data_IF_491433956313
#
_entry.id   IF_491433956313
#
_cell.length_a   1.000
_cell.length_b   1.000
_cell.length_c   1.000
_cell.angle_alpha   90.00
_cell.angle_beta   90.00
_cell.angle_gamma   90.00
#
_symmetry.space_group_name_H-M   'P 1'
#
loop_
_entity.id
_entity.type
_entity.pdbx_description
1 polymer ?
2 polymer ?
3 non-polymer ?
4 non-polymer ?
5 non-polymer ?
6 non-polymer ?
7 non-polymer ?
8 water ?
#
# COMPACT_ATOMS: atom_id res chain seq x y z
N UNK A 1 15.83 -23.37 -14.07
CA UNK A 1 15.54 -22.21 -13.17
C UNK A 1 14.19 -22.39 -12.50
N UNK A 2 14.20 -22.03 -11.24
CA UNK A 2 13.01 -22.08 -10.40
C UNK A 2 12.75 -20.75 -9.75
N UNK A 3 11.47 -20.52 -9.59
CA UNK A 3 10.96 -19.18 -9.27
C UNK A 3 11.25 -18.81 -7.83
N UNK A 4 11.52 -19.84 -7.06
CA UNK A 4 11.69 -19.68 -5.60
C UNK A 4 13.08 -19.19 -5.31
N UNK A 5 13.90 -19.44 -6.31
CA UNK A 5 15.32 -19.09 -6.27
C UNK A 5 15.66 -17.96 -7.21
N UNK A 6 15.97 -16.85 -6.58
CA UNK A 6 16.50 -15.67 -7.26
C UNK A 6 15.44 -15.16 -8.20
N UNK A 7 14.23 -15.54 -7.86
CA UNK A 7 13.02 -15.08 -8.58
C UNK A 7 13.00 -15.64 -9.98
N UNK A 8 13.80 -16.66 -10.12
CA UNK A 8 13.82 -17.45 -11.36
C UNK A 8 14.51 -16.69 -12.45
N UNK A 9 15.11 -15.61 -11.99
CA UNK A 9 15.90 -14.68 -12.81
C UNK A 9 15.05 -13.60 -13.42
N UNK A 10 13.77 -13.71 -13.13
CA UNK A 10 12.75 -12.74 -13.61
C UNK A 10 12.86 -11.39 -12.93
N UNK A 11 12.59 -10.36 -13.70
CA UNK A 11 12.60 -8.99 -13.14
C UNK A 11 11.40 -8.76 -12.24
N UNK A 12 10.31 -9.35 -12.68
CA UNK A 12 8.98 -9.25 -12.04
C UNK A 12 8.42 -10.61 -11.66
N UNK A 13 7.42 -11.05 -12.38
CA UNK A 13 6.65 -12.26 -11.99
C UNK A 13 7.19 -13.52 -12.66
N UNK A 14 7.04 -14.64 -11.97
CA UNK A 14 7.63 -15.91 -12.41
C UNK A 14 6.67 -17.07 -12.18
N UNK A 15 6.60 -17.89 -13.22
CA UNK A 15 5.84 -19.14 -13.22
C UNK A 15 6.70 -20.32 -13.58
N UNK A 16 6.62 -21.30 -12.70
CA UNK A 16 7.21 -22.64 -12.94
C UNK A 16 6.29 -23.45 -13.81
N UNK A 17 6.92 -24.16 -14.70
CA UNK A 17 6.24 -25.09 -15.59
C UNK A 17 6.82 -26.46 -15.54
N UNK A 18 6.01 -27.35 -16.10
CA UNK A 18 6.30 -28.78 -16.13
C UNK A 18 7.57 -29.02 -16.88
N UNK A 19 8.55 -29.34 -16.06
CA UNK A 19 9.92 -29.58 -16.51
C UNK A 19 10.87 -28.57 -15.94
N UNK A 20 11.96 -28.43 -16.67
CA UNK A 20 13.01 -27.46 -16.35
C UNK A 20 12.62 -26.19 -17.05
N UNK A 21 11.32 -25.95 -16.96
CA UNK A 21 10.68 -24.77 -17.59
C UNK A 21 10.19 -23.70 -16.66
N UNK A 22 10.41 -22.49 -17.13
CA UNK A 22 10.04 -21.26 -16.43
C UNK A 22 9.62 -20.17 -17.38
N UNK A 23 8.60 -19.44 -16.98
CA UNK A 23 8.14 -18.27 -17.74
C UNK A 23 8.06 -17.08 -16.82
N UNK A 24 8.70 -16.02 -17.26
CA UNK A 24 8.60 -14.72 -16.59
C UNK A 24 7.45 -13.95 -17.21
N UNK A 25 6.89 -13.10 -16.39
CA UNK A 25 5.86 -12.18 -16.84
C UNK A 25 6.05 -10.79 -16.27
N UNK A 26 5.30 -9.88 -16.84
CA UNK A 26 5.33 -8.47 -16.45
C UNK A 26 3.93 -7.98 -16.14
N UNK A 27 3.91 -7.04 -15.23
CA UNK A 27 2.69 -6.33 -14.82
C UNK A 27 2.13 -5.59 -16.01
N UNK A 28 0.83 -5.35 -15.96
CA UNK A 28 0.21 -4.47 -16.94
C UNK A 28 0.99 -3.17 -17.00
N UNK A 29 1.17 -2.69 -18.21
CA UNK A 29 1.89 -1.46 -18.51
C UNK A 29 3.37 -1.69 -18.72
N UNK A 30 3.68 -2.96 -18.81
CA UNK A 30 5.05 -3.43 -19.14
C UNK A 30 4.96 -4.56 -20.13
N UNK A 31 6.07 -4.71 -20.84
CA UNK A 31 6.27 -5.85 -21.74
C UNK A 31 7.60 -6.54 -21.46
N UNK A 32 7.58 -7.83 -21.70
CA UNK A 32 8.75 -8.72 -21.54
C UNK A 32 9.66 -8.63 -22.75
N UNK A 33 10.93 -8.46 -22.46
CA UNK A 33 11.96 -8.36 -23.49
C UNK A 33 12.31 -9.77 -23.95
N UNK A 34 13.08 -9.75 -25.02
CA UNK A 34 13.49 -11.01 -25.70
C UNK A 34 14.45 -11.86 -24.86
N UNK A 35 14.99 -11.26 -23.82
CA UNK A 35 15.83 -11.99 -22.84
C UNK A 35 14.99 -12.94 -21.98
N UNK A 36 13.70 -12.70 -22.08
CA UNK A 36 12.69 -13.50 -21.39
C UNK A 36 12.59 -13.26 -19.91
N UNK A 37 13.28 -12.22 -19.47
CA UNK A 37 13.33 -11.87 -18.03
C UNK A 37 13.01 -10.43 -17.66
N UNK A 38 13.38 -9.54 -18.55
CA UNK A 38 13.31 -8.09 -18.33
C UNK A 38 11.95 -7.54 -18.72
N UNK A 39 11.54 -6.53 -17.98
CA UNK A 39 10.30 -5.81 -18.23
C UNK A 39 10.57 -4.36 -18.51
N UNK A 40 9.94 -3.89 -19.58
CA UNK A 40 10.06 -2.50 -20.02
C UNK A 40 8.69 -1.81 -20.09
N UNK A 41 8.61 -0.57 -19.60
CA UNK A 41 7.30 0.11 -19.66
C UNK A 41 6.80 0.32 -21.07
N UNK A 42 5.48 0.23 -21.16
CA UNK A 42 4.75 0.38 -22.43
C UNK A 42 3.82 1.56 -22.41
N UNK A 43 3.78 2.16 -21.24
CA UNK A 43 2.93 3.34 -20.97
C UNK A 43 3.73 4.43 -20.27
N UNK A 44 3.12 5.59 -20.18
CA UNK A 44 3.79 6.79 -19.67
C UNK A 44 4.04 6.70 -18.17
N UNK A 45 3.05 6.15 -17.51
CA UNK A 45 3.02 6.07 -16.04
C UNK A 45 2.79 4.66 -15.55
N UNK A 46 3.76 3.76 -15.80
CA UNK A 46 3.63 2.44 -15.26
C UNK A 46 3.66 2.42 -13.75
N UNK A 47 3.04 1.42 -13.19
CA UNK A 47 3.05 1.29 -11.71
C UNK A 47 4.47 1.12 -11.16
N UNK A 48 4.65 1.69 -9.99
CA UNK A 48 5.84 1.41 -9.18
C UNK A 48 7.11 2.09 -9.62
N UNK A 49 6.92 3.00 -10.54
CA UNK A 49 8.01 3.90 -11.01
C UNK A 49 7.69 5.36 -10.67
N UNK A 50 8.73 6.08 -10.34
CA UNK A 50 8.65 7.47 -9.87
C UNK A 50 9.10 8.44 -10.96
N UNK A 51 8.15 9.08 -11.65
CA UNK A 51 8.47 9.86 -12.83
C UNK A 51 9.59 10.87 -12.68
N UNK A 52 9.61 11.57 -11.55
CA UNK A 52 10.56 12.70 -11.44
C UNK A 52 11.96 12.16 -11.30
N UNK A 53 12.01 10.89 -10.91
CA UNK A 53 13.29 10.19 -10.67
C UNK A 53 13.75 9.46 -11.92
N UNK A 54 12.77 9.00 -12.66
CA UNK A 54 13.02 8.26 -13.90
C UNK A 54 13.54 9.22 -14.93
N UNK A 55 13.07 10.44 -14.78
CA UNK A 55 13.42 11.55 -15.69
C UNK A 55 14.77 12.08 -15.29
N UNK A 56 15.00 12.00 -14.00
CA UNK A 56 16.19 12.60 -13.36
C UNK A 56 17.42 11.86 -13.83
N UNK A 57 17.14 10.71 -14.40
CA UNK A 57 18.18 9.74 -14.81
C UNK A 57 18.11 9.33 -16.26
N UNK A 58 17.10 9.89 -16.90
CA UNK A 58 16.84 9.69 -18.34
C UNK A 58 17.87 10.45 -19.17
N UNK B 1 4.25 9.69 11.04
CA UNK B 1 5.60 9.11 10.93
C UNK B 1 6.55 9.79 11.90
N UNK B 2 7.09 8.95 12.76
CA UNK B 2 8.13 9.32 13.75
C UNK B 2 9.51 8.91 13.25
N UNK B 3 10.38 9.90 13.25
CA UNK B 3 11.80 9.69 12.96
C UNK B 3 12.17 9.51 11.51
N UNK B 4 11.24 9.94 10.69
CA UNK B 4 11.44 9.95 9.23
C UNK B 4 11.96 11.25 8.67
N UNK B 5 11.65 11.44 7.41
CA UNK B 5 11.93 12.68 6.69
C UNK B 5 10.83 13.00 5.71
N UNK B 6 10.88 14.21 5.22
CA UNK B 6 9.92 14.65 4.20
C UNK B 6 10.17 13.82 2.96
N UNK B 7 9.08 13.26 2.46
CA UNK B 7 9.10 12.61 1.13
C UNK B 7 9.11 13.73 0.09
N UNK B 8 10.24 13.92 -0.64
CA UNK B 8 10.22 14.98 -1.62
C UNK B 8 9.03 14.87 -2.53
N UNK B 9 8.44 16.02 -2.79
CA UNK B 9 7.21 16.11 -3.58
C UNK B 9 7.38 15.30 -4.85
N UNK B 10 6.47 14.36 -5.01
CA UNK B 10 6.39 13.53 -6.22
C UNK B 10 7.11 12.21 -6.11
N UNK B 11 7.80 12.01 -4.99
CA UNK B 11 8.59 10.77 -4.77
C UNK B 11 7.80 9.67 -4.08
N UNK B 12 6.61 10.05 -3.66
CA UNK B 12 5.64 9.13 -3.06
C UNK B 12 4.28 9.24 -3.79
N UNK B 13 4.26 9.00 -5.11
CA UNK B 13 3.13 9.45 -5.90
C UNK B 13 1.88 8.60 -5.78
N UNK B 14 2.06 7.50 -5.08
CA UNK B 14 0.96 6.52 -4.84
C UNK B 14 0.24 6.78 -3.52
N UNK B 15 0.79 7.71 -2.76
CA UNK B 15 0.23 8.01 -1.43
C UNK B 15 -1.10 8.71 -1.58
N UNK B 16 -2.07 8.22 -0.83
CA UNK B 16 -3.42 8.80 -0.75
C UNK B 16 -3.66 9.40 0.63
N UNK B 17 -4.38 10.50 0.63
CA UNK B 17 -4.94 11.10 1.86
C UNK B 17 -6.44 10.91 1.85
N UNK B 18 -6.94 10.33 2.93
CA UNK B 18 -8.39 10.18 3.14
C UNK B 18 -8.88 11.22 4.14
N UNK B 19 -9.96 11.86 3.74
CA UNK B 19 -10.60 12.93 4.51
C UNK B 19 -12.04 12.59 4.75
N UNK B 20 -12.49 12.98 5.93
CA UNK B 20 -13.93 12.91 6.29
C UNK B 20 -14.36 14.29 6.80
N UNK B 21 -15.27 14.88 6.06
CA UNK B 21 -15.75 16.23 6.33
C UNK B 21 -14.59 17.20 6.37
N UNK B 22 -13.62 16.88 5.54
CA UNK B 22 -12.43 17.71 5.30
C UNK B 22 -11.28 17.48 6.25
N UNK B 23 -11.56 16.65 7.22
CA UNK B 23 -10.61 16.29 8.29
C UNK B 23 -9.83 15.02 7.97
N UNK B 24 -8.55 15.07 8.29
CA UNK B 24 -7.64 13.93 8.07
C UNK B 24 -8.15 12.71 8.81
N UNK B 25 -8.28 11.63 8.05
CA UNK B 25 -8.76 10.34 8.59
C UNK B 25 -7.64 9.30 8.66
N UNK B 26 -7.02 9.15 7.51
CA UNK B 26 -6.11 8.03 7.25
C UNK B 26 -5.39 8.23 5.94
N UNK B 27 -4.46 7.34 5.71
CA UNK B 27 -3.80 7.23 4.41
C UNK B 27 -4.38 6.10 3.61
N UNK B 28 -3.80 5.99 2.43
CA UNK B 28 -4.13 4.94 1.46
C UNK B 28 -3.05 4.78 0.42
N UNK B 29 -3.24 3.77 -0.41
CA UNK B 29 -2.33 3.49 -1.53
C UNK B 29 -3.08 3.29 -2.83
N UNK B 30 -2.71 4.08 -3.80
CA UNK B 30 -3.27 3.96 -5.15
C UNK B 30 -2.65 2.73 -5.82
N UNK B 31 -3.49 1.82 -6.30
CA UNK B 31 -2.99 0.64 -7.07
C UNK B 31 -3.39 0.58 -8.53
N UNK B 32 -4.37 1.41 -8.85
CA UNK B 32 -4.66 1.76 -10.23
C UNK B 32 -5.61 2.94 -10.25
N UNK B 33 -6.08 3.32 -11.41
CA UNK B 33 -6.71 4.66 -11.50
C UNK B 33 -7.97 4.84 -10.69
N UNK B 34 -8.61 3.74 -10.33
CA UNK B 34 -9.87 3.83 -9.55
C UNK B 34 -9.86 3.09 -8.23
N UNK B 35 -8.76 2.46 -7.93
CA UNK B 35 -8.61 1.60 -6.73
C UNK B 35 -7.53 2.05 -5.79
N UNK B 36 -7.95 2.11 -4.54
CA UNK B 36 -7.12 2.48 -3.38
C UNK B 36 -7.24 1.45 -2.29
N UNK B 37 -6.09 1.07 -1.77
CA UNK B 37 -6.00 0.15 -0.63
C UNK B 37 -5.72 0.97 0.62
N UNK B 38 -6.46 0.65 1.66
CA UNK B 38 -6.33 1.31 2.97
C UNK B 38 -6.52 0.26 4.07
N UNK B 39 -6.76 0.75 5.28
CA UNK B 39 -6.96 -0.09 6.46
C UNK B 39 -8.43 -0.07 6.90
N UNK B 40 -8.93 -1.25 7.19
CA UNK B 40 -10.35 -1.40 7.53
C UNK B 40 -10.75 -0.50 8.69
N UNK B 41 -9.84 -0.36 9.64
CA UNK B 41 -10.21 0.26 10.93
C UNK B 41 -10.50 1.74 10.77
N UNK B 42 -10.06 2.25 9.63
CA UNK B 42 -10.22 3.66 9.31
C UNK B 42 -11.67 4.02 9.20
N UNK B 43 -12.46 2.99 9.00
CA UNK B 43 -13.88 3.17 8.62
C UNK B 43 -14.85 2.71 9.67
N UNK B 44 -14.30 2.39 10.81
CA UNK B 44 -15.08 1.78 11.91
C UNK B 44 -16.25 2.68 12.35
N UNK B 45 -16.02 3.96 12.26
CA UNK B 45 -16.85 4.98 12.96
C UNK B 45 -17.53 5.92 12.00
N UNK B 46 -17.43 5.60 10.73
CA UNK B 46 -18.01 6.44 9.67
C UNK B 46 -19.52 6.41 9.72
N UNK B 47 -20.08 7.60 9.76
CA UNK B 47 -21.50 7.77 9.91
C UNK B 47 -22.15 7.95 8.56
N UNK B 48 -21.61 8.93 7.88
CA UNK B 48 -22.06 9.31 6.54
C UNK B 48 -21.01 9.13 5.45
N UNK B 49 -21.18 8.06 4.71
CA UNK B 49 -20.19 7.65 3.69
C UNK B 49 -19.93 8.69 2.61
N UNK B 50 -20.88 9.58 2.46
CA UNK B 50 -20.82 10.63 1.42
C UNK B 50 -19.79 11.72 1.70
N UNK B 51 -19.30 11.69 2.91
CA UNK B 51 -18.37 12.70 3.38
C UNK B 51 -16.94 12.26 3.25
N UNK B 52 -16.76 11.10 2.65
CA UNK B 52 -15.43 10.49 2.46
C UNK B 52 -14.82 10.85 1.13
N UNK B 53 -13.64 11.45 1.20
CA UNK B 53 -12.89 11.91 0.04
C UNK B 53 -11.48 11.36 0.05
N UNK B 54 -11.05 10.96 -1.12
CA UNK B 54 -9.65 10.57 -1.37
C UNK B 54 -8.93 11.61 -2.17
N UNK B 55 -7.72 11.92 -1.75
CA UNK B 55 -6.88 12.92 -2.41
C UNK B 55 -5.54 12.30 -2.84
N UNK B 56 -5.30 12.44 -4.13
CA UNK B 56 -4.05 12.05 -4.76
C UNK B 56 -3.25 13.29 -5.11
N UNK B 57 -1.95 13.10 -5.16
CA UNK B 57 -1.00 14.16 -5.55
C UNK B 57 -0.78 15.20 -4.48
N UNK B 58 -1.18 14.82 -3.30
CA UNK B 58 -1.03 15.70 -2.11
C UNK B 58 0.40 15.67 -1.62
N UNK B 59 0.81 16.78 -1.01
CA UNK B 59 2.16 16.86 -0.45
C UNK B 59 2.19 17.71 0.80
N UNK B 60 1.95 18.98 0.56
CA UNK B 60 1.91 20.00 1.66
C UNK B 60 0.49 20.45 1.88
N UNK B 61 -0.03 20.05 3.02
CA UNK B 61 -1.46 20.22 3.35
C UNK B 61 -1.84 21.67 3.54
N UNK B 62 -0.83 22.50 3.63
CA UNK B 62 -1.05 23.93 3.96
C UNK B 62 -1.38 24.72 2.71
N UNK B 63 -1.14 24.08 1.58
CA UNK B 63 -1.29 24.79 0.31
C UNK B 63 -1.93 23.97 -0.78
N UNK B 64 -2.31 24.71 -1.79
CA UNK B 64 -2.86 24.14 -3.03
C UNK B 64 -1.90 24.49 -4.13
N UNK B 65 -1.44 23.48 -4.84
CA UNK B 65 -0.44 23.71 -5.91
C UNK B 65 -0.88 23.21 -7.28
N UNK B 66 -2.02 22.58 -7.28
CA UNK B 66 -2.70 22.18 -8.50
C UNK B 66 -2.43 20.78 -8.98
N UNK B 67 -1.57 20.11 -8.25
CA UNK B 67 -1.25 18.69 -8.54
C UNK B 67 -2.20 17.72 -7.82
N UNK B 68 -2.96 18.28 -6.89
CA UNK B 68 -3.94 17.50 -6.09
C UNK B 68 -5.11 17.13 -6.95
N UNK B 69 -5.58 15.93 -6.72
CA UNK B 69 -6.81 15.40 -7.31
C UNK B 69 -7.65 14.71 -6.26
N UNK B 70 -8.85 15.26 -6.09
CA UNK B 70 -9.82 14.74 -5.12
C UNK B 70 -10.91 13.96 -5.80
N UNK B 71 -11.27 12.87 -5.15
CA UNK B 71 -12.35 11.98 -5.61
C UNK B 71 -13.24 11.52 -4.47
N UNK B 72 -14.50 11.40 -4.81
CA UNK B 72 -15.47 10.72 -3.94
C UNK B 72 -15.22 9.22 -3.97
N UNK B 73 -15.58 8.61 -2.87
CA UNK B 73 -15.44 7.15 -2.70
C UNK B 73 -16.78 6.48 -2.88
N UNK B 74 -16.80 5.62 -3.88
CA UNK B 74 -18.03 4.91 -4.33
C UNK B 74 -18.27 3.62 -3.57
N UNK B 75 -17.18 3.04 -3.13
CA UNK B 75 -17.24 1.75 -2.41
C UNK B 75 -16.10 1.59 -1.45
N UNK B 76 -16.44 1.08 -0.27
CA UNK B 76 -15.46 0.67 0.73
C UNK B 76 -15.72 -0.79 1.03
N UNK B 77 -14.75 -1.60 0.66
CA UNK B 77 -14.86 -3.06 0.77
C UNK B 77 -13.90 -3.58 1.80
N UNK B 78 -14.49 -4.30 2.73
CA UNK B 78 -13.79 -4.87 3.87
C UNK B 78 -13.99 -6.39 4.00
N UNK B 79 -12.96 -7.13 4.44
CA UNK B 79 -13.13 -8.57 4.56
C UNK B 79 -14.10 -8.94 5.64
N UNK B 80 -14.82 -10.00 5.38
CA UNK B 80 -15.86 -10.47 6.30
C UNK B 80 -15.26 -10.82 7.64
N UNK B 81 -13.98 -11.13 7.62
CA UNK B 81 -13.26 -11.67 8.79
C UNK B 81 -12.73 -10.59 9.73
N UNK B 82 -12.81 -9.37 9.24
CA UNK B 82 -12.40 -8.18 10.02
C UNK B 82 -13.45 -7.82 11.06
N UNK B 83 -12.95 -7.62 12.27
CA UNK B 83 -13.76 -7.21 13.41
C UNK B 83 -13.41 -5.76 13.82
N UNK B 84 -14.39 -4.87 13.78
CA UNK B 84 -14.07 -3.50 14.15
C UNK B 84 -13.35 -3.36 15.46
N UNK B 85 -12.36 -2.50 15.41
CA UNK B 85 -11.59 -2.08 16.58
C UNK B 85 -10.48 -3.04 16.90
N UNK B 86 -10.24 -3.90 15.94
CA UNK B 86 -9.10 -4.85 16.02
C UNK B 86 -8.11 -4.73 14.89
N UNK B 87 -7.14 -5.62 14.95
CA UNK B 87 -5.95 -5.59 14.05
C UNK B 87 -5.96 -6.59 12.91
N UNK B 88 -6.52 -7.76 13.17
CA UNK B 88 -6.52 -8.84 12.16
C UNK B 88 -7.39 -8.49 10.97
N UNK B 89 -6.83 -8.70 9.80
CA UNK B 89 -7.51 -8.47 8.51
C UNK B 89 -7.83 -6.98 8.29
N UNK B 90 -6.91 -6.17 8.79
CA UNK B 90 -7.05 -4.70 8.72
C UNK B 90 -6.68 -4.16 7.34
N UNK B 91 -7.63 -4.36 6.47
CA UNK B 91 -7.50 -3.98 5.04
C UNK B 91 -8.83 -3.58 4.46
N UNK B 92 -8.76 -2.60 3.58
CA UNK B 92 -9.93 -2.10 2.83
C UNK B 92 -9.58 -1.77 1.40
N UNK B 93 -10.50 -2.09 0.53
CA UNK B 93 -10.40 -1.75 -0.90
C UNK B 93 -11.45 -0.71 -1.23
N UNK B 94 -10.96 0.42 -1.71
CA UNK B 94 -11.80 1.56 -2.03
C UNK B 94 -11.86 1.78 -3.51
N UNK B 95 -13.08 1.91 -3.99
CA UNK B 95 -13.36 2.28 -5.39
C UNK B 95 -13.70 3.76 -5.45
N UNK B 96 -12.97 4.47 -6.28
CA UNK B 96 -13.21 5.90 -6.51
C UNK B 96 -14.35 6.10 -7.50
N UNK B 97 -15.04 7.21 -7.32
CA UNK B 97 -16.23 7.54 -8.12
C UNK B 97 -15.88 7.81 -9.57
N UNK B 98 -14.68 8.29 -9.73
CA UNK B 98 -14.10 8.64 -11.03
C UNK B 98 -12.60 8.37 -10.98
N UNK B 99 -12.01 7.88 -12.09
CA UNK B 99 -10.57 7.63 -12.04
C UNK B 99 -9.79 8.90 -11.77
N UNK B 100 -8.68 8.73 -11.09
CA UNK B 100 -7.64 9.77 -11.06
C UNK B 100 -6.96 9.73 -12.42
N UNK B 101 -6.34 10.86 -12.75
CA UNK B 101 -5.55 11.02 -13.97
C UNK B 101 -4.07 10.85 -13.60
N UNK B 102 -3.42 9.88 -14.21
CA UNK B 102 -2.01 9.66 -13.92
C UNK B 102 -1.20 10.82 -14.47
N UNK B 103 -0.31 11.25 -13.60
CA UNK B 103 0.62 12.38 -13.83
C UNK B 103 1.95 12.14 -13.16
N UNK B 104 2.84 13.10 -13.28
CA UNK B 104 4.14 12.93 -12.63
C UNK B 104 3.94 12.79 -11.11
N UNK B 105 2.80 13.29 -10.65
CA UNK B 105 2.55 13.37 -9.20
C UNK B 105 1.53 12.38 -8.67
N UNK B 106 1.00 11.61 -9.60
CA UNK B 106 -0.06 10.62 -9.30
C UNK B 106 0.19 9.37 -10.12
N UNK B 107 0.66 8.36 -9.42
CA UNK B 107 1.10 7.08 -10.01
C UNK B 107 0.74 5.91 -9.09
N UNK B 108 0.18 4.82 -9.64
CA UNK B 108 -0.11 3.69 -8.76
C UNK B 108 1.11 2.89 -8.37
N UNK B 109 1.02 2.32 -7.19
CA UNK B 109 1.99 1.32 -6.70
C UNK B 109 1.57 -0.04 -7.24
N UNK B 110 2.54 -0.85 -7.64
CA UNK B 110 2.19 -2.15 -8.20
C UNK B 110 1.71 -3.09 -7.11
N UNK B 111 0.54 -3.66 -7.36
CA UNK B 111 0.04 -4.76 -6.54
C UNK B 111 0.69 -6.04 -7.06
N UNK B 112 1.56 -6.68 -6.26
CA UNK B 112 2.28 -7.82 -6.83
C UNK B 112 1.46 -9.06 -6.86
N UNK B 113 1.92 -9.99 -7.68
CA UNK B 113 1.44 -11.39 -7.61
C UNK B 113 1.83 -11.97 -6.27
N UNK B 114 0.99 -12.86 -5.80
CA UNK B 114 1.17 -13.44 -4.46
C UNK B 114 2.48 -14.21 -4.37
N UNK B 115 2.73 -15.00 -5.40
CA UNK B 115 3.93 -15.85 -5.38
C UNK B 115 5.19 -15.02 -5.29
N UNK B 116 5.20 -13.98 -6.09
CA UNK B 116 6.34 -13.05 -6.15
C UNK B 116 6.53 -12.38 -4.79
N UNK B 117 5.42 -12.03 -4.22
CA UNK B 117 5.44 -11.26 -2.97
C UNK B 117 5.99 -12.11 -1.84
N UNK B 118 5.63 -13.37 -1.92
CA UNK B 118 5.89 -14.33 -0.82
C UNK B 118 7.29 -14.88 -0.91
N UNK B 119 7.69 -15.08 -2.14
CA UNK B 119 8.97 -15.73 -2.46
C UNK B 119 10.12 -14.77 -2.54
N UNK B 120 9.81 -13.54 -2.89
CA UNK B 120 10.84 -12.53 -3.18
C UNK B 120 10.74 -11.29 -2.31
N UNK B 121 9.58 -10.66 -2.36
CA UNK B 121 9.44 -9.32 -1.74
C UNK B 121 9.57 -9.44 -0.23
N UNK B 122 9.14 -10.57 0.27
CA UNK B 122 9.02 -10.79 1.72
C UNK B 122 10.38 -10.83 2.37
N UNK B 123 11.37 -10.93 1.49
CA UNK B 123 12.80 -11.09 1.91
C UNK B 123 13.66 -9.87 1.68
N UNK B 124 13.05 -8.85 1.10
CA UNK B 124 13.70 -7.57 0.97
C UNK B 124 13.62 -6.95 2.36
N UNK B 125 14.78 -6.57 2.90
CA UNK B 125 14.84 -6.18 4.31
C UNK B 125 14.06 -4.92 4.59
N UNK B 126 14.42 -3.92 3.83
CA UNK B 126 13.91 -2.54 4.04
C UNK B 126 12.85 -2.16 3.04
N UNK B 127 11.89 -1.45 3.60
CA UNK B 127 10.77 -0.87 2.85
C UNK B 127 10.38 0.48 3.43
N UNK B 128 9.66 1.22 2.61
CA UNK B 128 9.24 2.58 2.96
C UNK B 128 7.79 2.64 3.39
N UNK B 129 7.60 3.39 4.45
CA UNK B 129 6.26 3.70 4.99
C UNK B 129 6.12 5.20 5.05
N UNK B 130 4.92 5.67 4.73
CA UNK B 130 4.67 7.08 4.56
C UNK B 130 3.31 7.50 5.06
N UNK B 131 3.26 8.79 5.38
CA UNK B 131 2.00 9.46 5.75
C UNK B 131 2.15 10.80 6.42
N UNK B 132 0.98 11.36 6.70
CA UNK B 132 0.84 12.67 7.35
C UNK B 132 0.46 12.54 8.80
N UNK B 133 0.77 11.40 9.35
CA UNK B 133 0.51 11.09 10.76
C UNK B 133 1.35 11.86 11.74
N UNK B 134 1.12 11.51 12.99
CA UNK B 134 1.84 12.16 14.13
C UNK B 134 3.34 12.00 13.98
N UNK B 135 4.03 13.08 14.25
CA UNK B 135 5.48 13.18 14.12
C UNK B 135 6.17 12.67 15.37
N UNK B 136 5.34 12.59 16.38
CA UNK B 136 5.71 12.08 17.72
C UNK B 136 4.52 11.48 18.40
N UNK B 137 4.81 10.57 19.32
CA UNK B 137 3.77 10.06 20.21
C UNK B 137 3.22 11.25 20.96
N UNK B 138 1.90 11.34 20.91
CA UNK B 138 1.15 12.42 21.57
C UNK B 138 1.51 13.78 21.02
N UNK B 139 1.90 13.79 19.77
CA UNK B 139 2.26 15.01 19.05
C UNK B 139 1.37 15.32 17.88
N UNK B 140 1.66 16.48 17.32
CA UNK B 140 0.97 17.03 16.13
C UNK B 140 1.32 16.22 14.88
N UNK B 141 0.35 16.22 14.00
CA UNK B 141 0.49 15.59 12.67
C UNK B 141 1.33 16.46 11.75
N UNK B 142 1.76 15.82 10.68
CA UNK B 142 2.65 16.44 9.70
C UNK B 142 1.89 17.22 8.67
N UNK B 143 2.47 18.36 8.30
CA UNK B 143 1.92 19.18 7.21
C UNK B 143 2.45 18.77 5.83
N UNK B 144 3.67 18.25 5.86
CA UNK B 144 4.29 17.67 4.64
C UNK B 144 4.37 16.15 4.77
N UNK B 145 4.16 15.48 3.65
CA UNK B 145 4.22 14.01 3.62
C UNK B 145 5.59 13.54 4.04
N UNK B 146 5.55 12.62 4.99
CA UNK B 146 6.75 11.98 5.57
C UNK B 146 6.90 10.54 5.14
N UNK B 147 8.16 10.15 5.11
CA UNK B 147 8.54 8.79 4.76
C UNK B 147 9.67 8.27 5.63
N UNK B 148 9.61 6.98 5.83
CA UNK B 148 10.49 6.21 6.72
C UNK B 148 10.87 4.84 6.21
N UNK B 149 12.15 4.57 6.29
CA UNK B 149 12.69 3.24 5.92
C UNK B 149 12.70 2.35 7.14
N UNK B 150 11.97 1.25 7.03
CA UNK B 150 11.82 0.26 8.13
C UNK B 150 12.23 -1.16 7.72
N UNK B 151 12.89 -1.88 8.63
CA UNK B 151 13.22 -3.26 8.32
C UNK B 151 12.14 -4.18 8.81
N UNK B 152 11.95 -5.19 8.00
CA UNK B 152 10.96 -6.23 8.24
C UNK B 152 11.56 -7.36 9.06
N UNK B 153 10.72 -7.81 9.96
CA UNK B 153 11.04 -8.92 10.86
C UNK B 153 10.21 -10.14 10.54
N UNK B 154 10.89 -11.28 10.58
CA UNK B 154 10.19 -12.57 10.62
C UNK B 154 9.44 -12.62 11.92
N UNK B 155 8.27 -13.21 11.87
CA UNK B 155 7.31 -13.07 12.97
C UNK B 155 7.86 -13.67 14.24
N UNK B 156 8.67 -14.68 14.05
CA UNK B 156 9.26 -15.41 15.19
C UNK B 156 10.17 -14.47 15.94
N UNK B 157 10.86 -13.70 15.12
CA UNK B 157 11.91 -12.78 15.58
C UNK B 157 11.27 -11.60 16.24
N UNK B 158 10.10 -11.29 15.72
CA UNK B 158 9.37 -10.10 16.16
C UNK B 158 8.99 -10.32 17.60
N UNK B 159 8.59 -11.53 17.83
CA UNK B 159 7.99 -11.94 19.11
C UNK B 159 9.06 -11.94 20.17
N UNK B 160 10.22 -12.34 19.71
CA UNK B 160 11.38 -12.58 20.57
C UNK B 160 11.94 -11.26 21.01
N UNK B 161 11.88 -10.34 20.07
CA UNK B 161 12.60 -9.05 20.15
C UNK B 161 11.75 -8.02 20.82
N UNK B 162 10.53 -8.47 21.07
CA UNK B 162 9.48 -7.64 21.66
C UNK B 162 9.49 -7.74 23.17
N UNK B 163 9.27 -6.57 23.75
CA UNK B 163 9.25 -6.42 25.21
C UNK B 163 8.93 -5.00 25.69
N UNK B 168 -1.02 -7.20 24.64
CA UNK B 168 -0.71 -6.91 23.24
C UNK B 168 -1.41 -7.87 22.30
N UNK B 169 -1.96 -7.34 21.20
CA UNK B 169 -2.56 -8.25 20.23
C UNK B 169 -1.52 -9.18 19.67
N UNK B 170 -2.02 -10.31 19.21
CA UNK B 170 -1.18 -11.31 18.57
C UNK B 170 -0.71 -10.82 17.24
N UNK B 171 0.33 -11.51 16.81
CA UNK B 171 0.86 -11.40 15.47
C UNK B 171 0.46 -12.64 14.75
N UNK B 172 -0.45 -12.43 13.82
CA UNK B 172 -0.99 -13.49 12.99
C UNK B 172 -0.30 -13.51 11.66
N UNK B 173 -0.76 -14.47 10.90
CA UNK B 173 -0.17 -14.80 9.58
C UNK B 173 -0.60 -13.73 8.60
N UNK B 174 -1.47 -12.88 9.09
CA UNK B 174 -2.11 -11.84 8.25
C UNK B 174 -1.46 -10.50 8.47
N UNK B 175 -0.45 -10.57 9.30
CA UNK B 175 0.36 -9.41 9.68
C UNK B 175 1.84 -9.66 9.56
N UNK B 176 2.54 -8.56 9.67
CA UNK B 176 3.97 -8.59 9.95
C UNK B 176 4.44 -7.37 10.71
N UNK B 177 5.58 -7.58 11.33
CA UNK B 177 6.30 -6.55 12.09
C UNK B 177 7.36 -5.90 11.27
N UNK B 178 7.46 -4.60 11.46
CA UNK B 178 8.56 -3.82 10.88
C UNK B 178 8.82 -2.56 11.66
N UNK B 179 10.08 -2.19 11.63
CA UNK B 179 10.55 -1.00 12.33
C UNK B 179 11.62 -1.30 13.36
N UNK B 180 11.47 -0.59 14.46
CA UNK B 180 12.48 -0.47 15.52
C UNK B 180 11.87 -0.50 16.90
N UNK B 181 12.66 -1.05 17.80
CA UNK B 181 12.23 -1.34 19.18
C UNK B 181 12.70 -0.30 20.16
N UNK B 182 13.37 0.70 19.63
CA UNK B 182 14.12 1.68 20.46
C UNK B 182 13.40 2.99 20.63
N UNK B 183 12.22 2.99 20.04
CA UNK B 183 11.26 4.09 20.19
C UNK B 183 11.58 5.34 19.43
N UNK B 184 12.41 5.16 18.41
CA UNK B 184 12.93 6.29 17.61
C UNK B 184 12.20 6.51 16.31
N UNK B 185 11.65 5.42 15.83
CA UNK B 185 11.13 5.36 14.44
C UNK B 185 9.96 4.42 14.28
N UNK B 186 8.88 4.98 13.77
CA UNK B 186 7.61 4.25 13.60
C UNK B 186 6.60 5.00 12.74
N UNK B 187 5.58 4.27 12.35
CA UNK B 187 4.36 4.92 11.85
C UNK B 187 3.47 5.11 13.06
N UNK B 188 2.49 5.95 12.88
CA UNK B 188 1.72 6.49 14.03
C UNK B 188 0.31 6.86 13.60
N UNK B 189 -0.48 7.23 14.58
CA UNK B 189 -1.86 7.64 14.31
C UNK B 189 -1.82 8.75 13.26
N UNK B 190 -2.64 8.53 12.26
CA UNK B 190 -2.79 9.42 11.13
C UNK B 190 -2.20 8.82 9.88
N UNK B 191 -1.40 7.80 10.11
CA UNK B 191 -0.68 7.09 9.02
C UNK B 191 -1.39 5.84 8.56
N UNK B 192 -2.30 5.36 9.39
CA UNK B 192 -2.95 4.07 9.10
C UNK B 192 -3.56 4.11 7.73
N UNK B 193 -3.44 2.97 7.09
CA UNK B 193 -3.92 2.80 5.72
C UNK B 193 -2.92 3.04 4.63
N UNK B 194 -1.86 3.71 5.03
CA UNK B 194 -0.80 4.08 4.11
C UNK B 194 0.07 2.91 3.69
N UNK B 195 0.91 3.14 2.67
CA UNK B 195 1.72 2.08 2.11
C UNK B 195 2.98 1.76 2.86
N UNK B 196 3.23 0.47 2.84
CA UNK B 196 4.55 -0.14 3.10
C UNK B 196 4.95 -0.71 1.74
N UNK B 197 5.88 0.01 1.13
CA UNK B 197 6.32 -0.18 -0.27
C UNK B 197 7.72 -0.72 -0.33
N UNK B 198 7.84 -1.72 -1.19
CA UNK B 198 9.06 -2.53 -1.29
C UNK B 198 9.62 -2.46 -2.70
N UNK B 199 10.90 -2.15 -2.76
CA UNK B 199 11.63 -2.02 -4.02
C UNK B 199 12.29 -3.33 -4.42
N UNK B 200 12.09 -3.66 -5.68
CA UNK B 200 12.77 -4.80 -6.31
C UNK B 200 13.04 -4.57 -7.77
N UNK B 201 14.32 -4.60 -8.04
CA UNK B 201 14.87 -4.44 -9.38
C UNK B 201 14.20 -3.32 -10.17
N UNK B 202 14.11 -2.18 -9.51
CA UNK B 202 13.81 -0.91 -10.14
C UNK B 202 12.37 -0.50 -10.10
N UNK B 203 11.61 -1.34 -9.44
CA UNK B 203 10.13 -1.15 -9.31
C UNK B 203 9.66 -1.36 -7.89
N UNK B 204 8.65 -0.58 -7.53
CA UNK B 204 8.07 -0.63 -6.19
C UNK B 204 6.71 -1.31 -6.18
N UNK B 205 6.51 -2.03 -5.10
CA UNK B 205 5.37 -2.91 -4.85
C UNK B 205 4.75 -2.74 -3.48
N UNK B 206 3.44 -2.96 -3.44
CA UNK B 206 2.71 -2.93 -2.16
C UNK B 206 2.82 -4.24 -1.41
N UNK B 207 3.47 -4.14 -0.26
CA UNK B 207 3.67 -5.31 0.64
C UNK B 207 2.98 -5.24 1.99
N UNK B 208 2.69 -4.02 2.40
CA UNK B 208 2.02 -3.83 3.70
C UNK B 208 1.13 -2.62 3.71
N UNK B 209 0.22 -2.66 4.67
CA UNK B 209 -0.63 -1.51 5.02
C UNK B 209 -0.41 -1.16 6.48
N UNK B 210 -0.17 0.11 6.72
CA UNK B 210 -0.04 0.60 8.12
C UNK B 210 -1.35 0.28 8.83
N UNK B 211 -1.23 -0.55 9.84
CA UNK B 211 -2.37 -0.94 10.67
C UNK B 211 -2.38 -0.12 11.95
N UNK B 212 -2.47 -0.80 13.06
CA UNK B 212 -2.41 -0.12 14.36
C UNK B 212 -2.14 -1.04 15.51
N UNK B 213 -1.99 -0.35 16.61
CA UNK B 213 -1.64 -0.96 17.88
C UNK B 213 -1.32 0.02 18.96
N UNK B 214 -0.50 -0.52 19.84
CA UNK B 214 -0.14 0.06 21.15
C UNK B 214 0.89 1.14 21.07
N UNK B 215 0.36 2.34 21.14
CA UNK B 215 1.12 3.59 21.05
C UNK B 215 1.89 3.68 19.76
N UNK B 216 2.64 4.75 19.62
CA UNK B 216 3.52 4.85 18.49
C UNK B 216 4.91 5.15 18.99
N UNK B 217 5.86 4.46 18.39
CA UNK B 217 7.28 4.55 18.72
C UNK B 217 7.51 4.19 20.17
N UNK B 218 6.73 3.22 20.59
CA UNK B 218 6.84 2.65 21.94
C UNK B 218 7.99 1.69 22.06
N UNK B 219 8.86 2.02 23.00
CA UNK B 219 10.03 1.19 23.28
C UNK B 219 9.57 -0.22 23.57
N UNK B 220 10.25 -1.12 22.90
CA UNK B 220 10.10 -2.56 23.10
C UNK B 220 9.11 -3.17 22.13
N UNK B 221 8.61 -2.29 21.29
CA UNK B 221 7.61 -2.68 20.26
C UNK B 221 7.93 -2.23 18.87
N UNK B 222 7.46 -3.07 17.98
CA UNK B 222 7.52 -2.84 16.53
C UNK B 222 6.18 -2.47 15.95
N UNK B 223 6.26 -1.81 14.81
CA UNK B 223 5.09 -1.48 14.00
C UNK B 223 4.47 -2.73 13.43
N UNK B 224 3.14 -2.69 13.41
CA UNK B 224 2.31 -3.75 12.82
C UNK B 224 1.67 -3.32 11.51
N UNK B 225 1.87 -4.20 10.54
CA UNK B 225 1.42 -4.02 9.17
C UNK B 225 0.62 -5.21 8.69
N UNK B 226 -0.41 -4.89 7.95
CA UNK B 226 -1.23 -5.91 7.27
C UNK B 226 -0.41 -6.48 6.14
N UNK B 227 -0.37 -7.80 6.14
CA UNK B 227 0.40 -8.60 5.17
C UNK B 227 -0.38 -8.77 3.87
N UNK B 228 -0.08 -7.86 2.96
CA UNK B 228 -0.89 -7.68 1.74
C UNK B 228 -0.92 -8.93 0.87
N UNK B 229 0.13 -9.73 0.99
CA UNK B 229 0.25 -10.93 0.14
C UNK B 229 -0.90 -11.91 0.35
N UNK B 230 -1.49 -11.82 1.53
CA UNK B 230 -2.54 -12.75 1.95
C UNK B 230 -3.84 -12.41 1.27
N UNK B 231 -3.84 -11.22 0.66
CA UNK B 231 -5.09 -10.57 0.16
C UNK B 231 -5.11 -10.31 -1.32
N UNK B 232 -4.06 -10.70 -1.99
CA UNK B 232 -3.91 -10.40 -3.43
C UNK B 232 -5.05 -10.89 -4.25
N UNK B 233 -5.36 -12.15 -4.03
CA UNK B 233 -6.42 -12.84 -4.79
C UNK B 233 -7.77 -12.24 -4.47
N UNK B 234 -7.92 -11.90 -3.21
CA UNK B 234 -9.19 -11.29 -2.72
C UNK B 234 -9.40 -9.93 -3.39
N UNK B 235 -8.30 -9.18 -3.45
CA UNK B 235 -8.33 -7.84 -4.05
C UNK B 235 -8.60 -7.92 -5.54
N UNK B 236 -7.92 -8.85 -6.16
CA UNK B 236 -8.00 -9.01 -7.62
C UNK B 236 -9.41 -9.37 -8.05
N UNK B 237 -10.02 -10.22 -7.25
CA UNK B 237 -11.37 -10.68 -7.57
C UNK B 237 -12.33 -9.51 -7.47
N UNK B 238 -12.14 -8.74 -6.42
CA UNK B 238 -13.04 -7.60 -6.18
C UNK B 238 -12.90 -6.56 -7.28
N UNK B 239 -11.69 -6.41 -7.79
CA UNK B 239 -11.40 -5.36 -8.80
C UNK B 239 -12.03 -5.70 -10.15
N UNK B 240 -12.46 -6.93 -10.23
CA UNK B 240 -13.09 -7.48 -11.46
C UNK B 240 -14.61 -7.46 -11.36
N UNK B 241 -15.07 -7.09 -10.20
CA UNK B 241 -16.51 -7.10 -9.86
C UNK B 241 -17.18 -5.77 -10.11
N UNK B 242 -18.47 -5.85 -10.39
CA UNK B 242 -19.30 -4.66 -10.55
C UNK B 242 -19.61 -4.03 -9.21
N UNK B 243 -19.66 -2.70 -9.16
CA UNK B 243 -20.07 -2.00 -7.95
C UNK B 243 -21.48 -2.32 -7.56
N UNK B 244 -21.69 -2.26 -6.27
CA UNK B 244 -22.99 -2.51 -5.63
C UNK B 244 -23.52 -1.28 -4.91
N UNK B 245 -24.84 -1.08 -4.93
CA UNK B 245 -25.37 0.05 -4.19
C UNK B 245 -25.03 -0.05 -2.76
N UNK B 246 -24.78 1.12 -2.22
CA UNK B 246 -24.40 1.29 -0.81
C UNK B 246 -22.90 1.15 -0.64
N UNK B 247 -22.32 2.19 -0.07
CA UNK B 247 -20.86 2.37 -0.07
C UNK B 247 -20.13 1.21 0.59
N UNK B 248 -20.55 0.90 1.80
CA UNK B 248 -19.91 -0.20 2.54
C UNK B 248 -20.35 -1.54 2.03
N UNK B 249 -19.34 -2.34 1.76
CA UNK B 249 -19.49 -3.74 1.34
C UNK B 249 -18.53 -4.64 2.11
N UNK B 250 -19.14 -5.61 2.76
CA UNK B 250 -18.41 -6.67 3.42
C UNK B 250 -18.41 -7.85 2.46
N UNK B 251 -17.20 -8.24 2.12
CA UNK B 251 -16.93 -9.29 1.13
C UNK B 251 -16.28 -10.49 1.79
N UNK B 252 -16.76 -11.71 1.47
CA UNK B 252 -16.17 -12.88 2.08
C UNK B 252 -14.69 -12.95 1.88
N UNK B 253 -14.06 -13.36 2.96
CA UNK B 253 -12.65 -13.71 2.97
C UNK B 253 -12.49 -15.08 3.60
N UNK B 254 -11.71 -15.97 2.97
CA UNK B 254 -10.94 -15.75 1.75
C UNK B 254 -11.78 -15.58 0.48
X LIG C 1 3.89 -21.25 -10.02
X LIG C 1 2.93 -20.14 -9.92
X LIG C 1 3.53 -22.05 -11.20
X LIG C 1 5.28 -20.79 -10.14
X LIG C 1 3.77 -22.06 -8.81
X LIG D 1 11.67 4.79 -9.38
X LIG D 1 11.14 5.11 -10.65
X LIG D 1 12.19 3.35 -9.39
X LIG D 1 11.15 2.43 -9.24
X LIG D 1 13.19 3.24 -8.24
X LIG D 1 13.08 4.38 -7.43
X LIG E 1 4.43 -10.72 -20.02
X LIG E 1 3.57 -10.50 -18.94
X LIG E 1 4.36 -9.54 -20.97
X LIG E 1 3.05 -9.00 -21.06
X LIG E 1 4.81 -10.04 -22.34
X LIG E 1 5.30 -8.97 -23.08
X LIG F 1 -1.05 20.64 -1.38
X LIG G 1 -19.82 -9.16 -10.29
X LIG H 1 -24.40 4.23 1.42
X LIG I 1 7.21 -14.88 8.65
X LIG I 1 7.15 -14.48 7.24
X LIG I 1 6.20 -15.89 8.90
X LIG I 1 8.55 -15.43 8.91
X LIG I 1 7.00 -13.74 9.53
X LIG J 1 -17.37 -1.36 8.73
X LIG J 1 -16.59 -2.30 9.43
X LIG J 1 -18.39 -0.73 9.66
X LIG J 1 -18.03 0.62 9.86
X LIG J 1 -18.45 -1.50 10.98
X LIG J 1 -18.03 -0.70 12.07
X LIG K 1 -0.59 3.43 13.54
X LIG K 1 -1.45 3.81 15.75
X LIG K 1 -1.65 3.79 14.35
X LIG K 1 -3.57 4.50 15.30
X LIG K 1 -4.97 4.93 15.35
X LIG K 1 -7.00 5.44 14.67
X LIG K 1 -8.12 5.67 13.89
X LIG K 1 -9.16 6.63 11.95
X LIG K 1 -9.34 5.12 14.29
X LIG K 1 -11.81 4.82 13.91
X LIG K 1 -12.24 3.09 15.57
X LIG K 1 -12.02 1.54 18.23
X LIG K 1 -0.21 3.43 16.26
X LIG K 1 0.76 3.06 15.44
X LIG K 1 0.61 3.05 14.13
X LIG K 1 -2.93 4.21 14.12
X LIG K 1 -2.71 4.25 16.33
X LIG K 1 -5.79 5.05 14.24
X LIG K 1 -6.95 5.58 16.09
X LIG K 1 -5.75 5.26 16.48
X LIG K 1 -8.02 6.42 12.72
X LIG K 1 -10.37 6.09 12.34
X LIG K 1 -10.45 5.34 13.51
X LIG K 1 -11.89 3.42 14.31
X LIG K 1 -5.47 4.83 12.94
X LIG K 1 -12.35 1.77 15.82
X LIG K 1 -12.45 3.96 16.42
X LIG K 1 -12.70 1.22 17.05
X LIG K 1 -12.42 0.94 19.41
X LIG K 1 -13.49 0.06 19.43
X LIG K 1 -14.16 -0.25 18.26
X LIG K 1 -13.77 0.33 17.07
#
# INVERSE_FOLDING_TARGET
LICVNENGGCEQYCSDHTGTKRSCRCHEGYSLLADGVSCTPTVEYPCGKIPILEKRNASKPQGR
IVGGKVCPKGECPWQVLLLVNGAQLCGGTLINTIWVVSAAHCFDKIKNWRNLIAVLGEHDLSEHDGDEQSRRVAQVIIPSTYVPGTTNHDIALLRLHQPVVLTDHVVPLCLPERTFSERTLAFVRFSLVSGWGQLLDRGATALELMVLNVPRLMTQDCLQQSRKVGDSPNITEYMFCAGYSDGSKDSCKGDSGGPHATHYRGTWYLTGIVSWGQGCATVGHFGVYTRVSQYIEWLQKLMRSEPRPGVLLRAPFP
SO4 S O1 O2 O3 O4
GOL C1 O1 C2 O2 C3 O3
GOL C1 O1 C2 O2 C3 O3
CA CA
CL CL
CL CL
SO4 S O1 O2 O3 O4
GOL C1 O1 C2 O2 C3 O3
7ZY C4 C5 C6 C8 C10 N12 C15 C17 C20 C21 C24 C28 C1 N2 C3 N7 C9 C11 N13 C14 C16 C18 C19 N22 O23 N25 O26 C27 C29 C30 C31 C32
#
